data_IF_757534779445
#
_entry.id   IF_757534779445
#
_cell.length_a   1.000
_cell.length_b   1.000
_cell.length_c   1.000
_cell.angle_alpha   90.00
_cell.angle_beta   90.00
_cell.angle_gamma   90.00
#
_symmetry.space_group_name_H-M   'P 1'
#
loop_
_entity.id
_entity.type
_entity.pdbx_description
1 polymer ?
#
# COMPACT_ATOMS: atom_id res chain seq x y z
N UNK A 1 26.85 4.13 -12.61
CA UNK A 1 26.09 4.22 -13.58
C UNK A 1 25.07 2.55 -13.80
N UNK A 2 25.49 1.22 -13.53
CA UNK A 2 24.73 0.43 -13.58
C UNK A 2 23.62 0.19 -12.83
N UNK A 3 23.36 0.85 -11.78
CA UNK A 3 21.95 0.79 -10.71
C UNK A 3 20.67 1.44 -11.26
N UNK A 4 20.99 2.64 -12.03
CA UNK A 4 20.32 3.63 -13.05
C UNK A 4 19.24 2.65 -14.12
N UNK A 5 20.16 2.00 -14.70
CA UNK A 5 20.06 1.27 -16.18
C UNK A 5 19.22 -0.07 -15.89
N UNK A 6 19.18 -1.12 -14.63
CA UNK A 6 18.22 -2.11 -14.29
C UNK A 6 16.90 -1.60 -13.90
N UNK A 7 17.21 -0.36 -13.16
CA UNK A 7 15.82 0.86 -12.73
C UNK A 7 15.24 0.98 -13.75
N UNK A 8 15.41 1.43 -14.54
CA UNK A 8 14.96 2.09 -15.77
C UNK A 8 14.25 0.48 -16.72
N UNK A 9 14.98 -0.36 -17.12
CA UNK A 9 14.45 -1.68 -17.83
C UNK A 9 13.51 -2.03 -16.78
N UNK A 10 13.38 -2.11 -15.12
CA UNK A 10 12.62 -2.53 -14.31
C UNK A 10 10.91 -1.52 -14.51
N UNK A 11 11.10 -0.47 -14.57
CA UNK A 11 10.33 0.62 -14.73
C UNK A 11 9.31 0.80 -16.51
N UNK A 12 10.10 0.18 -17.40
CA UNK A 12 9.77 -0.15 -18.67
C UNK A 12 9.11 -1.12 -19.12
N UNK A 13 9.41 -2.44 -18.16
CA UNK A 13 8.92 -3.58 -18.59
C UNK A 13 7.43 -3.45 -17.47
N UNK A 14 7.76 -3.06 -16.52
CA UNK A 14 6.24 -3.03 -15.68
C UNK A 14 5.06 -1.69 -16.34
N UNK A 15 5.54 -0.58 -16.97
CA UNK A 15 4.18 -0.24 -17.17
C UNK A 15 2.90 -0.43 -17.86
N UNK A 16 1.82 -0.43 -17.46
CA UNK A 16 0.42 -1.15 -18.05
C UNK A 16 0.55 -0.53 -19.48
N UNK A 17 0.56 -1.48 -19.97
CA UNK A 17 0.26 -1.48 -21.32
C UNK A 17 -1.30 -0.76 -21.76
N UNK A 18 -1.07 0.22 -21.89
CA UNK A 18 -2.10 1.10 -22.98
C UNK A 18 -2.38 1.02 -24.19
N UNK A 19 -2.80 -0.39 -24.17
CA UNK A 19 -2.96 -0.96 -25.89
C UNK A 19 -4.49 0.11 -26.52
N UNK A 20 -3.62 0.78 -26.50
CA UNK A 20 -4.84 2.03 -27.43
C UNK A 20 -4.50 1.59 -28.75
N UNK A 21 -5.74 0.83 -29.55
CA UNK A 21 -5.81 -0.05 -30.58
C UNK A 21 -5.84 1.41 -31.33
N UNK A 22 -5.19 1.82 -31.97
CA UNK A 22 -5.33 2.67 -33.38
C UNK A 22 -4.36 2.03 -34.45
N UNK A 23 -5.20 1.05 -35.07
CA UNK A 23 -4.53 0.46 -36.13
C UNK A 23 -5.79 -0.18 -37.26
N UNK A 24 -5.45 0.59 -38.23
CA UNK A 24 -6.84 0.07 -39.27
C UNK A 24 -6.37 -1.07 -40.03
N UNK A 25 -7.45 -1.80 -40.52
CA UNK A 25 -7.56 -3.24 -41.09
C UNK A 25 -6.59 -2.91 -42.39
N UNK A 26 -5.54 -4.49 -42.97
CA UNK A 26 -5.12 -4.67 -43.54
C UNK A 26 -5.20 -6.20 -43.27
N UNK A 27 -5.72 -6.84 -44.28
CA UNK A 27 -5.64 -8.22 -44.35
C UNK A 27 -3.91 -8.58 -44.74
N UNK A 28 -3.66 -9.31 -44.79
CA UNK A 28 -2.19 -10.49 -44.95
C UNK A 28 -1.96 -11.31 -44.14
N UNK A 29 -1.84 -13.13 -44.85
CA UNK A 29 -1.70 -14.03 -44.67
C UNK A 29 -0.65 -14.57 -45.20
N UNK A 30 0.09 -15.50 -44.11
CA UNK A 30 0.71 -16.53 -44.70
C UNK A 30 1.15 -17.27 -43.09
N UNK A 31 0.77 -18.45 -43.03
CA UNK A 31 0.94 -19.50 -42.47
C UNK A 31 2.89 -19.51 -42.51
N UNK A 32 3.28 -19.96 -41.36
CA UNK A 32 3.82 -21.59 -41.33
C UNK A 32 4.04 -21.96 -39.76
N UNK A 33 3.87 -23.00 -40.21
CA UNK A 33 3.72 -24.24 -38.94
C UNK A 33 5.33 -24.70 -38.25
N UNK A 34 5.56 -24.89 -37.10
CA UNK A 34 6.46 -26.13 -37.13
C UNK A 34 6.48 -26.46 -35.62
N UNK A 35 5.96 -27.74 -35.15
CA UNK A 35 6.66 -28.65 -34.02
C UNK A 35 6.92 -28.25 -32.42
N UNK A 36 6.42 -28.61 -31.84
CA UNK A 36 6.25 -30.09 -30.89
C UNK A 36 7.35 -30.30 -30.24
N UNK A 37 7.74 -30.63 -29.03
CA UNK A 37 6.34 -32.16 -28.46
C UNK A 37 6.68 -32.03 -26.76
N UNK A 38 5.49 -32.47 -26.13
CA UNK A 38 5.42 -32.79 -24.87
C UNK A 38 6.06 -34.39 -24.61
N UNK A 39 6.66 -34.08 -23.66
CA UNK A 39 6.90 -36.11 -23.06
C UNK A 39 7.10 -35.90 -21.57
N UNK A 40 6.24 -36.36 -20.59
CA UNK A 40 6.66 -37.22 -19.24
C UNK A 40 7.73 -38.28 -19.72
N UNK A 41 8.37 -38.70 -18.42
CA UNK A 41 8.47 -39.71 -18.12
C UNK A 41 9.08 -39.79 -16.81
N UNK A 42 9.18 -40.67 -15.78
CA UNK A 42 9.57 -41.16 -14.10
C UNK A 42 10.24 -42.00 -14.64
N UNK A 43 11.65 -41.34 -13.44
CA UNK A 43 12.70 -42.53 -13.07
C UNK A 43 12.56 -42.55 -12.17
N UNK A 44 12.76 -43.78 -10.96
CA UNK A 44 12.66 -44.18 -10.35
C UNK A 44 14.11 -43.63 -8.87
N UNK A 45 14.15 -43.98 -7.81
CA UNK A 45 14.94 -43.98 -6.56
C UNK A 45 16.44 -44.55 -7.35
N UNK A 46 17.65 -43.89 -6.82
CA UNK A 46 19.10 -44.94 -6.65
C UNK A 46 19.39 -43.56 -5.55
N UNK A 47 19.53 -44.44 -4.31
CA UNK A 47 20.00 -44.22 -2.80
C UNK A 47 21.67 -44.02 -2.91
N UNK A 48 22.39 -43.25 -3.22
CA UNK A 48 23.93 -42.75 -2.94
C UNK A 48 24.31 -41.48 -2.28
N UNK A 49 24.85 -41.39 -0.92
CA UNK A 49 25.63 -40.74 -0.39
C UNK A 49 25.30 -39.36 -0.14
N UNK A 50 24.90 -39.47 1.09
CA UNK A 50 25.16 -38.48 2.58
C UNK A 50 26.43 -37.69 2.04
N UNK A 51 26.69 -36.74 1.40
CA UNK A 51 28.03 -35.92 0.93
C UNK A 51 27.20 -34.61 1.83
N UNK A 52 28.47 -34.49 2.49
CA UNK A 52 27.55 -32.80 3.65
C UNK A 52 27.98 -31.37 2.61
N UNK A 53 26.57 -31.57 2.21
CA UNK A 53 26.46 -30.20 1.18
C UNK A 53 26.09 -29.34 2.33
N UNK A 54 27.41 -28.52 2.92
CA UNK A 54 27.59 -27.42 3.78
C UNK A 54 26.74 -26.32 3.11
N UNK A 55 25.55 -26.23 3.33
CA UNK A 55 24.50 -25.26 2.87
C UNK A 55 24.75 -24.06 2.66
N UNK A 56 25.94 -24.05 1.63
CA UNK A 56 26.41 -22.81 1.43
C UNK A 56 24.83 -21.96 0.69
N UNK A 57 24.23 -21.24 2.23
CA UNK A 57 22.85 -20.80 1.92
C UNK A 57 23.22 -19.82 0.91
N UNK A 58 23.50 -18.94 -0.35
CA UNK A 58 23.28 -17.93 -1.35
C UNK A 58 22.87 -16.92 -1.21
N UNK A 59 23.37 -16.05 -0.16
CA UNK A 59 22.40 -15.08 0.67
C UNK A 59 22.19 -14.16 0.06
N UNK A 60 21.45 -13.58 -0.32
CA UNK A 60 20.89 -13.12 -1.61
C UNK A 60 21.58 -11.60 -1.76
N UNK A 61 22.15 -11.07 -2.83
CA UNK A 61 22.92 -10.01 -2.93
C UNK A 61 21.79 -9.19 -3.07
N UNK A 62 21.52 -7.99 -2.60
CA UNK A 62 20.68 -7.22 -3.15
C UNK A 62 21.16 -6.12 -3.47
N UNK A 63 22.08 -6.16 -3.59
CA UNK A 63 22.91 -5.05 -4.64
C UNK A 63 23.24 -5.15 -6.11
N UNK A 64 22.48 -6.73 -5.98
CA UNK A 64 22.85 -7.47 -7.70
C UNK A 64 21.28 -7.38 -8.09
N UNK A 65 20.22 -8.00 -6.45
CA UNK A 65 18.93 -8.30 -7.01
C UNK A 65 18.02 -7.24 -5.82
N UNK A 66 17.92 -6.19 -5.72
CA UNK A 66 17.04 -5.15 -4.65
C UNK A 66 15.83 -6.13 -4.70
N UNK A 67 15.53 -5.84 -3.29
CA UNK A 67 13.56 -6.33 -3.34
C UNK A 67 12.96 -4.93 -3.75
N UNK A 68 12.07 -4.41 -4.54
CA UNK A 68 11.35 -3.61 -4.60
C UNK A 68 9.82 -3.79 -4.22
N UNK A 69 9.24 -2.78 -3.43
CA UNK A 69 7.84 -2.44 -3.25
C UNK A 69 7.24 -1.85 -3.53
N UNK A 70 6.16 -1.45 -4.22
CA UNK A 70 5.35 -0.74 -4.89
C UNK A 70 4.99 0.00 -3.77
N UNK A 71 4.59 1.18 -3.33
CA UNK A 71 4.31 2.44 -1.96
C UNK A 71 2.75 2.00 -2.67
N UNK A 72 2.19 1.28 -1.20
CA UNK A 72 0.48 0.99 -1.36
C UNK A 72 -0.06 1.88 -0.36
N UNK A 73 0.63 2.75 -0.02
CA UNK A 73 -0.26 3.61 1.05
C UNK A 73 -0.95 4.49 0.61
N UNK A 74 -0.39 5.14 -0.55
CA UNK A 74 -1.32 5.89 -1.35
C UNK A 74 -2.50 5.69 -2.17
N UNK A 75 -2.66 4.37 -2.28
CA UNK A 75 -3.77 3.56 -2.84
C UNK A 75 -5.00 3.18 -1.99
N UNK A 76 -4.24 3.37 -0.19
CA UNK A 76 -5.16 2.86 0.57
C UNK A 76 -5.96 4.68 0.99
N UNK A 77 -5.17 5.19 1.02
CA UNK A 77 -5.92 6.72 1.03
C UNK A 77 -7.07 7.18 -0.24
N UNK A 78 -6.09 6.71 -1.40
CA UNK A 78 -7.73 6.84 -2.11
C UNK A 78 -8.60 6.03 -2.16
N UNK A 79 -8.76 4.72 -1.61
CA UNK A 79 -10.00 4.08 -1.62
C UNK A 79 -10.49 4.51 -0.22
N UNK A 80 -9.85 4.76 0.86
CA UNK A 80 -10.25 5.52 2.58
C UNK A 80 -11.03 7.35 1.93
N UNK A 81 -10.66 7.38 0.56
CA UNK A 81 -11.29 8.64 -0.19
C UNK A 81 -12.83 8.19 -0.64
N UNK A 82 -12.96 7.06 -1.26
CA UNK A 82 -14.52 6.16 -2.24
C UNK A 82 -14.99 6.22 -0.58
N UNK A 83 -14.46 5.41 0.32
CA UNK A 83 -15.60 4.75 1.57
C UNK A 83 -15.89 5.87 2.03
N UNK A 84 -15.46 7.46 2.55
CA UNK A 84 -15.46 8.23 3.49
C UNK A 84 -17.17 9.05 2.17
N UNK A 85 -16.86 9.04 0.80
CA UNK A 85 -17.47 9.62 -0.54
C UNK A 85 -19.07 8.73 0.04
N UNK A 86 -18.95 7.25 -0.36
CA UNK A 86 -20.18 6.34 0.25
C UNK A 86 -20.84 6.68 1.48
N UNK A 87 -19.94 6.48 2.50
CA UNK A 87 -20.67 6.56 3.67
C UNK A 87 -21.79 8.24 3.90
N UNK A 88 -20.55 9.27 3.42
CA UNK A 88 -21.43 10.53 3.06
C UNK A 88 -22.60 10.47 2.25
N UNK A 89 -22.57 9.62 1.34
CA UNK A 89 -23.78 9.50 0.41
C UNK A 89 -24.97 8.81 1.39
N UNK A 90 -24.85 8.05 2.21
CA UNK A 90 -25.70 6.82 2.85
C UNK A 90 -25.73 7.72 4.26
N UNK A 91 -25.46 8.51 4.65
CA UNK A 91 -25.86 9.24 5.65
C UNK A 91 -26.69 10.55 5.57
N UNK A 92 -26.32 11.01 4.65
CA UNK A 92 -27.06 11.82 3.71
C UNK A 92 -28.72 11.31 3.02
N UNK A 93 -28.85 9.95 2.51
CA UNK A 93 -29.64 9.15 2.63
C UNK A 93 -30.52 8.71 3.82
N UNK A 94 -30.19 8.07 4.81
CA UNK A 94 -30.32 8.13 6.18
C UNK A 94 -31.19 9.23 7.17
N UNK A 95 -30.37 10.07 7.10
CA UNK A 95 -31.17 11.75 7.59
C UNK A 95 -31.98 12.65 6.69
N UNK A 96 -32.72 11.69 6.28
CA UNK A 96 -33.91 12.56 5.42
C UNK A 96 -33.35 12.91 4.22
N UNK A 97 -32.28 13.61 3.96
CA UNK A 97 -31.83 14.50 2.68
C UNK A 97 -31.94 15.45 3.18
N UNK A 98 -31.66 15.92 4.72
CA UNK A 98 -31.10 17.10 5.49
C UNK A 98 -30.01 18.13 4.48
N UNK A 99 -30.32 19.34 4.59
CA UNK A 99 -28.94 20.19 3.91
C UNK A 99 -27.92 20.33 4.65
N UNK A 100 -28.20 20.43 6.11
CA UNK A 100 -27.60 20.60 7.38
C UNK A 100 -26.26 19.51 7.19
N UNK A 101 -26.24 18.41 6.68
CA UNK A 101 -25.99 16.99 6.11
C UNK A 101 -25.34 16.90 4.83
N UNK A 102 -26.04 17.58 4.24
CA UNK A 102 -25.25 17.82 2.54
C UNK A 102 -24.04 18.49 2.47
N UNK A 103 -24.55 19.57 3.05
CA UNK A 103 -23.72 20.79 3.32
C UNK A 103 -21.98 20.74 3.78
N UNK A 104 -22.07 19.83 5.23
CA UNK A 104 -21.01 19.13 5.85
C UNK A 104 -20.29 18.49 5.15
N UNK A 105 -21.31 17.33 4.57
CA UNK A 105 -20.53 16.44 3.54
C UNK A 105 -20.12 17.04 2.01
N UNK A 106 -20.39 18.26 1.86
CA UNK A 106 -19.97 18.52 -0.22
C UNK A 106 -18.45 18.91 0.68
N UNK A 107 -18.28 20.08 1.92
CA UNK A 107 -17.24 20.47 2.26
C UNK A 107 -16.08 19.12 2.62
N UNK A 108 -16.44 18.04 3.19
CA UNK A 108 -15.57 16.91 3.80
C UNK A 108 -15.25 16.38 2.02
N UNK A 109 -16.33 16.09 1.08
CA UNK A 109 -15.55 15.52 -0.15
C UNK A 109 -14.86 16.58 -0.98
N UNK A 110 -15.10 18.22 -0.62
CA UNK A 110 -13.88 18.62 -1.48
C UNK A 110 -12.27 18.28 -1.39
N UNK A 111 -12.25 18.45 0.44
CA UNK A 111 -11.21 18.09 1.22
C UNK A 111 -10.08 16.53 0.53
N UNK A 112 -11.59 15.72 0.46
CA UNK A 112 -11.30 14.32 -0.72
C UNK A 112 -10.36 14.90 -2.31
N UNK A 113 -10.80 15.80 -2.49
CA UNK A 113 -10.31 15.52 -4.09
C UNK A 113 -8.93 15.87 -4.20
N UNK A 114 -8.08 16.78 -3.65
CA UNK A 114 -6.73 17.14 -3.65
C UNK A 114 -6.29 15.30 -3.80
N UNK A 115 -6.79 14.90 -2.75
CA UNK A 115 -6.13 13.28 -2.49
C UNK A 115 -6.22 12.56 -4.15
N UNK A 116 -7.15 12.67 -4.89
CA UNK A 116 -7.42 12.24 -5.92
C UNK A 116 -6.22 12.50 -7.15
N UNK A 117 -6.04 13.40 -6.90
CA UNK A 117 -5.39 14.12 -7.93
C UNK A 117 -3.73 14.01 -7.53
N UNK A 118 -3.18 13.96 -6.68
CA UNK A 118 -2.28 13.09 -5.44
C UNK A 118 -2.20 11.78 -6.35
N UNK A 119 -3.00 10.86 -6.08
CA UNK A 119 -3.29 9.74 -6.44
C UNK A 119 -2.43 9.48 -7.95
N UNK A 120 -3.67 10.18 -8.85
CA UNK A 120 -3.51 9.75 -10.43
C UNK A 120 -2.14 10.75 -11.04
N UNK A 121 -1.51 11.71 -10.16
CA UNK A 121 -0.11 12.04 -10.56
C UNK A 121 1.05 11.00 -10.25
N UNK A 122 0.63 10.26 -8.95
CA UNK A 122 2.29 9.76 -8.31
C UNK A 122 1.96 8.29 -8.55
N UNK A 123 1.09 7.39 -8.15
CA UNK A 123 0.46 6.43 -7.53
C UNK A 123 1.36 5.25 -8.25
N UNK A 124 1.77 5.49 -9.24
CA UNK A 124 2.27 4.36 -10.34
C UNK A 124 4.23 4.77 -10.21
N UNK A 125 4.37 5.61 -9.38
CA UNK A 125 6.20 5.95 -9.70
C UNK A 125 6.81 5.85 -8.06
N UNK A 126 5.82 5.21 -7.26
CA UNK A 126 6.64 5.38 -5.68
C UNK A 126 6.78 4.06 -5.28
N UNK A 127 8.23 3.34 -5.03
CA UNK A 127 8.44 2.38 -4.96
C UNK A 127 9.50 2.47 -3.78
N UNK A 128 10.13 1.72 -2.97
CA UNK A 128 10.73 1.48 -2.20
C UNK A 128 11.52 0.16 -2.67
N UNK A 129 12.93 0.41 -2.54
CA UNK A 129 14.22 -0.63 -2.79
C UNK A 129 14.88 -0.49 -1.66
N UNK A 130 15.62 -2.00 -1.51
CA UNK A 130 15.98 -2.73 -0.42
C UNK A 130 17.04 -3.30 -0.88
N UNK A 131 18.19 -2.58 -0.61
CA UNK A 131 19.99 -2.89 -1.14
C UNK A 131 20.40 -3.10 -0.06
N UNK A 132 21.67 -3.43 -0.07
CA UNK A 132 22.55 -4.17 1.26
C UNK A 132 23.25 -3.78 2.23
N UNK A 133 22.99 -2.04 1.83
CA UNK A 133 23.42 -0.91 2.87
C UNK A 133 22.65 0.01 3.31
N UNK A 134 21.24 0.09 2.29
CA UNK A 134 20.61 1.48 2.56
C UNK A 134 18.84 0.90 2.01
N UNK A 135 18.10 1.54 2.48
CA UNK A 135 16.71 1.48 1.70
C UNK A 135 16.19 2.99 1.60
N UNK A 136 15.84 3.11 0.02
CA UNK A 136 15.59 3.68 -1.03
C UNK A 136 14.56 4.01 -1.14
N UNK A 137 13.59 5.07 -0.59
CA UNK A 137 12.30 5.46 -1.10
C UNK A 137 12.26 6.64 -2.41
N UNK A 138 12.03 6.07 -3.47
CA UNK A 138 12.50 6.60 -4.64
C UNK A 138 11.37 7.94 -5.15
N UNK A 139 10.32 8.14 -4.79
CA UNK A 139 9.18 9.44 -5.22
C UNK A 139 7.80 9.92 -3.99
N UNK A 140 8.46 10.26 -2.72
CA UNK A 140 9.74 11.81 -2.65
C UNK A 140 10.39 10.72 -2.56
N UNK A 141 12.31 11.34 -3.11
CA UNK A 141 13.63 10.63 -2.46
C UNK A 141 13.81 10.59 -1.53
N UNK A 142 13.93 9.45 -0.75
CA UNK A 142 14.42 9.19 0.58
C UNK A 142 15.34 7.92 0.96
N UNK A 143 16.44 7.95 1.70
CA UNK A 143 17.35 7.18 1.88
C UNK A 143 17.38 7.13 3.66
N UNK A 144 17.47 5.72 4.10
CA UNK A 144 17.67 5.08 5.17
C UNK A 144 18.77 4.22 5.29
N UNK A 145 19.82 4.27 5.75
CA UNK A 145 21.40 3.82 5.54
C UNK A 145 21.24 2.86 6.77
N UNK A 146 21.38 1.10 6.25
CA UNK A 146 21.18 0.69 7.42
C UNK A 146 21.56 0.50 8.91
N UNK A 147 22.64 0.90 8.74
CA UNK A 147 23.54 1.61 10.11
C UNK A 147 22.79 2.11 10.78
N UNK A 148 22.08 3.20 10.38
CA UNK A 148 21.12 4.33 11.03
C UNK A 148 20.22 3.41 11.50
N UNK A 149 19.13 2.54 11.12
CA UNK A 149 17.72 2.16 11.44
C UNK A 149 17.64 2.14 12.96
N UNK A 150 16.69 2.54 13.67
CA UNK A 150 16.86 2.86 15.27
C UNK A 150 15.78 2.06 15.49
N UNK A 151 14.28 2.32 14.67
CA UNK A 151 13.41 1.48 14.93
C UNK A 151 12.91 0.65 14.01
N UNK A 152 12.75 -0.83 13.69
CA UNK A 152 11.49 -1.42 12.94
C UNK A 152 10.28 -1.30 13.68
N UNK A 153 9.17 -1.62 13.08
CA UNK A 153 7.62 -2.19 14.03
C UNK A 153 6.90 -1.91 12.79
N UNK A 154 5.65 -2.56 13.53
CA UNK A 154 4.25 -2.86 12.69
C UNK A 154 3.36 -1.83 13.27
N UNK A 155 2.53 -1.18 12.30
CA UNK A 155 1.53 -0.22 12.35
C UNK A 155 0.32 -0.46 11.30
N UNK A 156 -0.46 -0.05 12.17
CA UNK A 156 -1.88 0.06 11.40
C UNK A 156 -1.51 1.51 10.47
N UNK A 157 -1.21 2.84 10.76
CA UNK A 157 -1.22 3.82 10.47
C UNK A 157 -0.89 4.01 8.86
N UNK A 158 -1.34 4.75 8.03
CA UNK A 158 -1.49 5.01 6.77
C UNK A 158 -0.54 6.35 6.42
N UNK A 159 0.32 6.63 7.37
CA UNK A 159 1.24 7.94 7.08
C UNK A 159 2.26 7.61 5.99
N UNK A 160 2.30 8.90 5.28
CA UNK A 160 3.41 8.41 4.38
C UNK A 160 3.83 9.97 3.99
N UNK A 161 4.82 10.45 3.27
CA UNK A 161 5.04 11.54 2.80
C UNK A 161 3.99 11.77 1.50
N UNK A 162 3.58 13.10 1.92
CA UNK A 162 2.05 13.39 0.54
C UNK A 162 3.55 14.44 0.08
N UNK A 163 3.16 14.68 -1.67
CA UNK A 163 3.26 16.06 -2.20
C UNK A 163 2.57 17.06 -1.86
N UNK A 164 3.00 18.68 -1.76
CA UNK A 164 1.51 19.07 -1.50
C UNK A 164 1.99 19.92 0.02
N UNK A 165 3.07 19.72 0.78
CA UNK A 165 2.78 20.01 2.02
C UNK A 165 2.80 20.13 3.19
N UNK A 166 3.24 20.44 4.78
CA UNK A 166 2.45 20.21 5.92
C UNK A 166 1.36 21.15 6.42
N UNK A 167 1.38 22.14 5.51
CA UNK A 167 0.02 23.09 6.20
C UNK A 167 -1.25 22.70 5.79
N UNK A 168 -1.37 22.53 4.31
CA UNK A 168 -2.57 21.65 3.51
C UNK A 168 -3.28 21.02 4.03
N UNK A 169 -2.34 20.34 4.74
CA UNK A 169 -2.47 18.81 5.35
C UNK A 169 -3.47 19.25 6.67
N UNK A 170 -2.57 19.95 7.76
CA UNK A 170 -3.13 20.16 8.50
C UNK A 170 -4.20 20.57 9.15
N UNK A 171 -4.43 22.45 8.38
CA UNK A 171 -5.84 22.45 7.80
C UNK A 171 -6.86 21.21 7.42
N UNK A 172 -6.55 20.45 6.63
CA UNK A 172 -7.60 19.96 5.97
C UNK A 172 -8.38 18.82 7.27
N UNK A 173 -6.80 18.09 7.41
CA UNK A 173 -7.22 16.89 9.11
C UNK A 173 -7.94 18.09 10.21
N UNK A 174 -8.03 19.09 10.09
CA UNK A 174 -8.52 19.92 11.59
C UNK A 174 -10.07 20.62 10.65
N UNK A 175 -10.19 20.63 9.44
CA UNK A 175 -11.52 21.02 9.12
C UNK A 175 -12.65 19.82 8.65
N UNK A 176 -11.80 18.26 8.55
CA UNK A 176 -12.34 17.07 8.60
C UNK A 176 -12.66 16.82 10.89
N UNK A 177 -11.97 16.94 11.38
CA UNK A 177 -12.25 17.01 12.99
C UNK A 177 -12.82 17.45 13.12
N UNK A 178 -13.50 19.34 13.01
CA UNK A 178 -14.25 19.42 12.88
C UNK A 178 -16.25 19.49 12.20
N UNK A 179 -15.67 18.84 10.96
CA UNK A 179 -17.05 18.55 10.37
C UNK A 179 -17.69 17.52 11.48
N UNK A 180 -16.68 16.33 11.79
CA UNK A 180 -17.31 15.16 12.51
C UNK A 180 -17.74 16.15 14.03
N UNK A 181 -17.08 16.49 14.52
CA UNK A 181 -17.55 17.52 15.89
C UNK A 181 -18.76 18.06 15.60
N UNK A 182 -19.53 18.57 14.65
CA UNK A 182 -20.52 19.16 14.41
C UNK A 182 -21.66 18.25 14.26
N UNK A 183 -21.21 17.19 13.03
CA UNK A 183 -22.09 16.04 12.71
C UNK A 183 -22.41 15.32 14.12
N UNK A 184 -21.40 15.09 14.68
CA UNK A 184 -21.62 14.33 16.50
C UNK A 184 -22.48 15.05 17.13
N UNK A 185 -22.49 16.30 17.78
CA UNK A 185 -22.95 16.98 18.27
C UNK A 185 -24.52 17.77 18.27
N UNK A 186 -24.74 17.81 16.03
CA UNK A 186 -25.71 17.66 16.02
C UNK A 186 -27.06 16.71 16.03
N UNK A 187 -26.06 15.76 15.90
CA UNK A 187 -26.55 14.11 16.03
C UNK A 187 -27.09 14.26 17.35
N UNK A 188 -26.46 14.12 18.93
CA UNK A 188 -27.07 13.85 20.08
C UNK A 188 -27.84 15.13 20.32
N UNK A 189 -28.11 16.19 19.95
CA UNK A 189 -28.16 17.51 20.69
C UNK A 189 -30.14 17.62 19.69
N UNK A 190 -30.06 17.15 18.44
CA UNK A 190 -31.20 17.04 17.49
C UNK A 190 -32.24 15.93 16.94
N UNK A 191 -31.64 14.64 17.05
CA UNK A 191 -31.65 13.16 16.22
C UNK A 191 -32.19 12.73 17.27
N UNK A 192 -30.95 12.19 17.86
CA UNK A 192 -31.20 11.03 19.23
C UNK A 192 -29.94 10.35 19.62
N UNK A 193 -29.95 9.22 20.34
CA UNK A 193 -28.61 8.14 20.78
C UNK A 193 -28.84 7.34 19.28
N UNK A 194 -29.91 6.88 18.91
CA UNK A 194 -29.36 6.00 17.35
C UNK A 194 -28.69 6.33 16.38
N UNK A 195 -29.00 7.70 15.85
CA UNK A 195 -28.49 8.23 15.06
C UNK A 195 -27.14 8.73 15.20
N UNK A 196 -26.66 9.08 16.41
CA UNK A 196 -25.31 9.19 17.15
C UNK A 196 -24.44 7.80 16.96
N UNK A 197 -25.20 7.27 17.53
CA UNK A 197 -24.52 5.28 17.28
C UNK A 197 -24.37 4.97 15.86
N UNK A 198 -24.85 5.35 14.84
CA UNK A 198 -24.66 5.23 13.45
C UNK A 198 -23.51 6.21 12.77
N UNK A 199 -23.52 7.64 13.08
CA UNK A 199 -22.05 8.29 13.02
C UNK A 199 -20.96 7.42 13.44
N UNK A 200 -20.91 7.01 14.50
CA UNK A 200 -19.84 6.42 15.10
C UNK A 200 -19.68 5.42 14.74
N UNK A 201 -20.68 4.23 14.11
CA UNK A 201 -20.46 3.38 13.59
C UNK A 201 -19.90 3.73 11.99
N UNK A 202 -19.77 5.09 11.56
CA UNK A 202 -19.90 4.94 10.47
C UNK A 202 -18.26 6.00 10.24
N UNK A 203 -17.86 6.61 11.43
CA UNK A 203 -16.60 6.52 11.19
C UNK A 203 -15.54 5.26 11.90
N UNK A 204 -15.87 4.36 12.73
CA UNK A 204 -14.76 3.42 12.69
C UNK A 204 -15.13 2.20 11.40
N UNK A 205 -16.15 2.20 10.49
CA UNK A 205 -15.85 2.09 9.41
C UNK A 205 -14.81 2.63 8.15
N UNK A 206 -14.90 4.28 8.29
CA UNK A 206 -14.38 5.03 7.47
C UNK A 206 -12.62 4.34 7.87
N UNK A 207 -12.65 4.13 9.25
CA UNK A 207 -11.41 4.14 9.71
C UNK A 207 -10.63 2.30 9.22
N UNK A 208 -11.59 1.47 9.26
CA UNK A 208 -11.24 -0.09 9.16
C UNK A 208 -11.40 -0.77 8.06
N UNK A 209 -13.13 -0.40 7.20
CA UNK A 209 -12.93 -0.73 6.25
C UNK A 209 -11.98 -0.51 4.99
N UNK A 210 -10.98 0.93 4.92
CA UNK A 210 -10.47 0.73 3.34
C UNK A 210 -9.17 0.31 3.53
N UNK A 211 -8.88 -0.91 4.50
CA UNK A 211 -7.61 -1.17 4.52
C UNK A 211 -8.25 -2.94 4.39
N UNK A 212 -9.41 -3.06 4.77
CA UNK A 212 -10.11 -4.35 4.39
C UNK A 212 -9.72 -4.91 3.20
N UNK A 213 -10.54 -3.57 2.40
CA UNK A 213 -11.21 -3.94 0.92
C UNK A 213 -9.31 -3.86 0.57
N UNK A 214 -8.61 -2.83 0.44
CA UNK A 214 -7.44 -3.20 0.10
C UNK A 214 -6.66 -4.74 -0.05
N UNK A 215 -7.05 -5.15 1.09
CA UNK A 215 -6.65 -6.46 1.33
C UNK A 215 -7.41 -7.58 0.49
N UNK A 216 -8.61 -7.27 0.60
CA UNK A 216 -9.29 -8.14 -0.27
C UNK A 216 -9.18 -8.62 -1.93
N UNK A 217 -8.87 -6.87 -2.49
CA UNK A 217 -8.54 -6.45 -3.79
C UNK A 217 -7.30 -7.09 -4.28
N UNK A 218 -6.45 -7.30 -3.01
CA UNK A 218 -4.85 -7.68 -3.39
C UNK A 218 -5.03 -9.58 -3.38
N UNK A 219 -6.26 -9.85 -3.31
CA UNK A 219 -6.16 -11.42 -3.43
C UNK A 219 -5.95 -12.17 -1.73
N UNK A 220 -6.53 -11.27 -0.66
CA UNK A 220 -6.21 -11.66 0.49
C UNK A 220 -8.00 -12.38 1.33
N UNK A 221 -7.60 -13.27 2.13
CA UNK A 221 -8.86 -14.72 2.38
C UNK A 221 -9.31 -13.65 3.57
N UNK A 222 -10.49 -13.21 4.03
CA UNK A 222 -11.13 -12.88 4.44
C UNK A 222 -10.68 -12.70 6.03
N UNK A 223 -10.08 -14.52 6.67
CA UNK A 223 -9.91 -14.91 7.62
C UNK A 223 -7.93 -14.44 8.31
N UNK A 224 -7.64 -14.07 7.42
CA UNK A 224 -6.38 -14.56 7.31
C UNK A 224 -5.91 -12.62 7.48
N UNK A 225 -7.04 -11.73 7.46
CA UNK A 225 -6.54 -10.32 7.65
C UNK A 225 -5.80 -9.55 8.57
N UNK A 226 -4.84 -9.03 8.77
CA UNK A 226 -4.26 -8.20 10.01
C UNK A 226 -4.37 -6.63 9.78
N UNK A 227 -4.46 -6.61 10.76
CA UNK A 227 -4.92 -4.80 11.15
C UNK A 227 -3.49 -4.31 10.82
N UNK A 228 -2.16 -4.53 11.48
CA UNK A 228 -0.95 -4.62 11.57
C UNK A 228 0.12 -4.76 10.85
N UNK A 229 -0.14 -5.10 9.32
CA UNK A 229 0.65 -5.57 8.35
C UNK A 229 1.21 -4.94 8.06
N UNK A 230 1.37 -2.72 7.99
CA UNK A 230 2.43 -2.41 7.65
C UNK A 230 3.63 -2.44 8.85
N UNK A 231 4.81 -2.01 8.10
CA UNK A 231 5.79 -1.97 8.54
C UNK A 231 6.73 -0.35 8.56
N UNK A 232 6.74 -0.12 9.37
CA UNK A 232 7.43 1.19 10.11
C UNK A 232 9.35 1.25 10.06
N UNK A 233 10.09 1.38 9.37
CA UNK A 233 10.97 1.48 9.46
C UNK A 233 11.75 3.28 10.16
N UNK A 234 12.47 3.65 11.22
CA UNK A 234 13.01 5.10 11.59
C UNK A 234 14.38 5.00 11.53
N UNK A 235 14.90 5.99 10.85
CA UNK A 235 16.24 6.28 11.94
C UNK A 235 15.79 7.98 12.69
N UNK A 236 16.56 8.97 13.26
CA UNK A 236 16.75 9.59 13.86
C UNK A 236 15.76 10.75 13.39
N UNK A 237 16.19 11.23 12.46
CA UNK A 237 14.99 12.03 11.38
C UNK A 237 14.38 11.44 10.51
N UNK A 238 13.69 10.49 10.25
CA UNK A 238 12.63 10.31 8.98
C UNK A 238 12.41 9.00 9.04
N UNK A 239 11.26 8.64 8.71
CA UNK A 239 10.78 7.40 8.83
C UNK A 239 10.31 6.83 7.05
N UNK A 240 10.44 5.19 6.54
CA UNK A 240 9.34 5.13 5.56
C UNK A 240 8.39 4.38 6.24
N UNK A 241 7.10 4.30 5.50
CA UNK A 241 5.63 3.29 5.77
C UNK A 241 5.76 2.51 5.24
N UNK A 242 5.67 0.91 5.02
CA UNK A 242 5.63 0.03 3.98
C UNK A 242 4.22 -1.05 4.35
N UNK A 243 3.68 -0.13 3.17
CA UNK A 243 2.33 -1.20 3.64
C UNK A 243 2.54 -2.99 2.28
N UNK A 244 2.52 -4.06 2.45
CA UNK A 244 2.69 -5.00 1.44
C UNK A 244 1.23 -4.84 0.75
N UNK A 245 1.73 -5.46 -0.36
CA UNK A 245 0.22 -5.62 -1.14
C UNK A 245 -0.19 -7.01 -0.94
N UNK A 246 0.70 -7.89 -0.63
CA UNK A 246 0.44 -9.35 -0.22
C UNK A 246 1.26 -10.10 0.37
N UNK A 247 0.90 -11.10 0.66
CA UNK A 247 1.85 -12.08 1.78
C UNK A 247 3.26 -12.41 1.45
N UNK A 248 3.61 -12.59 -0.01
CA UNK A 248 4.77 -12.84 -0.91
C UNK A 248 5.90 -11.77 -0.40
N UNK A 249 5.13 -9.88 -0.72
CA UNK A 249 5.74 -9.05 -0.41
C UNK A 249 6.27 -8.67 0.94
N UNK A 250 5.17 -9.23 1.99
CA UNK A 250 5.07 -8.94 3.33
C UNK A 250 6.37 -10.30 3.66
N UNK A 251 6.50 -11.71 3.00
CA UNK A 251 7.53 -12.37 3.67
C UNK A 251 8.77 -12.04 2.85
N UNK A 252 9.35 -11.30 1.63
CA UNK A 252 10.47 -10.70 1.48
C UNK A 252 10.78 -9.80 2.32
N UNK A 253 9.90 -9.21 2.85
CA UNK A 253 10.20 -8.26 4.00
C UNK A 253 10.88 -8.87 5.02
N UNK A 254 10.44 -10.00 5.42
CA UNK A 254 10.30 -10.63 6.60
C UNK A 254 12.07 -11.10 6.39
N UNK A 255 11.94 -11.45 5.65
CA UNK A 255 13.72 -12.53 5.27
C UNK A 255 14.67 -11.30 5.08
N UNK A 256 14.55 -9.74 4.54
CA UNK A 256 15.34 -9.19 4.74
C UNK A 256 15.98 -8.79 5.64
N UNK A 257 14.64 -8.23 6.40
CA UNK A 257 15.36 -7.92 8.19
C UNK A 257 15.49 -9.08 9.01
N UNK A 258 15.43 -10.07 8.83
CA UNK A 258 16.21 -11.42 9.02
C UNK A 258 17.23 -11.35 8.84
N UNK A 259 17.85 -11.10 7.68
CA UNK A 259 19.01 -11.38 7.21
C UNK A 259 19.86 -10.18 7.33
N UNK A 260 19.43 -8.97 7.29
CA UNK A 260 20.30 -7.86 7.64
C UNK A 260 20.67 -6.99 8.87
N UNK A 261 19.78 -7.85 9.12
CA UNK A 261 19.29 -6.47 11.06
C UNK A 261 18.73 -7.51 12.02
N UNK A 262 18.52 -9.18 11.66
CA UNK A 262 18.19 -10.07 12.70
C UNK A 262 17.01 -9.76 13.29
N UNK A 263 16.08 -8.90 12.82
CA UNK A 263 14.66 -8.47 13.38
C UNK A 263 13.80 -9.15 12.62
N UNK A 264 12.86 -10.13 13.49
CA UNK A 264 11.52 -10.70 12.94
C UNK A 264 10.38 -9.53 13.19
N UNK A 265 10.17 -9.04 11.84
CA UNK A 265 8.70 -8.36 11.57
C UNK A 265 7.86 -8.25 12.01
N UNK A 266 7.16 -9.75 12.28
CA UNK A 266 6.22 -10.48 12.68
C UNK A 266 5.96 -10.00 14.30
N UNK A 267 7.40 -10.21 15.01
CA UNK A 267 7.08 -10.05 16.76
C UNK A 267 7.85 -8.67 17.19
N UNK A 268 8.29 -7.64 15.87
CA UNK A 268 8.52 -6.21 16.37
C UNK A 268 7.28 -5.69 16.84
N UNK A 269 7.62 -4.44 17.63
CA UNK A 269 6.77 -3.91 18.51
C UNK A 269 5.85 -2.83 17.98
N UNK A 270 4.51 -3.08 17.93
CA UNK A 270 3.50 -1.77 17.41
C UNK A 270 3.71 -0.42 17.71
N UNK A 271 3.46 0.15 16.80
CA UNK A 271 3.16 1.37 17.22
C UNK A 271 2.06 2.00 16.21
N UNK A 272 0.75 2.59 16.98
CA UNK A 272 -0.78 3.50 16.19
C UNK A 272 -0.11 4.70 15.54
N UNK A 273 0.53 5.79 15.98
CA UNK A 273 0.99 6.86 15.47
C UNK A 273 2.06 6.94 15.30
N UNK A 274 2.57 7.15 13.64
CA UNK A 274 3.71 7.09 13.32
C UNK A 274 4.06 8.77 13.72
N UNK A 275 4.98 9.12 14.54
CA UNK A 275 5.20 10.82 15.48
C UNK A 275 6.51 11.41 13.83
#
# INVERSE_FOLDING_TARGET
MIKKEKLREYLRNNRPKNRVNLGNNHYENSNNELDGLNSDENLNSDNSQISNNKTNSNKRDYDKEPIIIKDNNLNLFFISSITCIFLVLLTWGYFEQSQSFLYTSIIAMISGIAYFREYFESANTRFICFNNSSIIYLNPRREIKLKNIKKVRRTFSIKYDRYGGILYNKIAVIFIFLSLFIIFFHSLLLKGLKEMFFILFGFCFCIFMPKFLLYLKNGGLIFKYKLFDAVVISDENTFINILPNDEKERNLLKRYFLDKKKINIENSKITFFII
#
